data_IF_977649650561
#
_entry.id   IF_977649650561
#
_cell.length_a   1.000
_cell.length_b   1.000
_cell.length_c   1.000
_cell.angle_alpha   90.00
_cell.angle_beta   90.00
_cell.angle_gamma   90.00
#
_symmetry.space_group_name_H-M   'P 1'
#
loop_
_entity.id
_entity.type
_entity.pdbx_description
1 polymer ?
#
# COMPACT_ATOMS: atom_id res chain seq x y z
N UNK A 1 -65.69 48.08 -43.74
CA UNK A 1 -65.62 49.72 -43.84
C UNK A 1 -64.08 49.90 -43.31
N UNK A 2 -63.38 50.73 -43.73
CA UNK A 2 -62.59 51.01 -44.11
C UNK A 2 -61.21 51.18 -42.51
N UNK A 3 -60.15 51.13 -42.56
CA UNK A 3 -59.12 52.14 -43.84
C UNK A 3 -57.98 51.99 -43.63
N UNK A 4 -56.71 52.10 -44.10
CA UNK A 4 -56.10 52.58 -44.89
C UNK A 4 -54.09 52.52 -43.94
N UNK A 5 -53.15 51.95 -44.65
CA UNK A 5 -52.53 52.95 -45.42
C UNK A 5 -51.88 53.46 -44.21
N UNK A 6 -50.40 53.15 -44.55
CA UNK A 6 -48.89 54.26 -44.46
C UNK A 6 -47.70 53.11 -44.15
N UNK A 7 -46.92 52.58 -45.16
CA UNK A 7 -46.08 53.41 -45.80
C UNK A 7 -44.79 54.25 -45.03
N UNK A 8 -43.57 53.21 -44.65
CA UNK A 8 -42.32 54.50 -44.96
C UNK A 8 -41.93 53.06 -44.77
N UNK A 9 -40.52 52.55 -45.61
CA UNK A 9 -39.02 53.20 -45.32
C UNK A 9 -38.02 52.44 -45.12
N UNK A 10 -37.31 51.09 -45.59
CA UNK A 10 -36.01 51.21 -45.97
C UNK A 10 -35.25 51.52 -45.05
N UNK A 11 -34.22 50.87 -44.47
CA UNK A 11 -33.01 51.06 -44.21
C UNK A 11 -32.15 49.54 -44.09
N UNK A 12 -31.64 49.47 -45.40
CA UNK A 12 -30.27 48.38 -45.89
C UNK A 12 -28.89 48.96 -44.88
N UNK A 13 -28.99 48.20 -44.00
CA UNK A 13 -27.84 48.01 -43.68
C UNK A 13 -26.81 46.51 -43.68
N UNK A 14 -25.80 46.57 -44.46
CA UNK A 14 -25.11 45.78 -45.07
C UNK A 14 -24.08 45.85 -43.89
N UNK A 15 -24.67 44.39 -43.06
CA UNK A 15 -23.34 44.65 -42.23
C UNK A 15 -22.54 43.67 -42.74
N UNK A 16 -21.26 43.57 -43.14
CA UNK A 16 -20.30 42.85 -43.91
C UNK A 16 -20.06 41.91 -42.84
N UNK A 17 -20.43 40.35 -42.80
CA UNK A 17 -19.74 39.17 -42.85
C UNK A 17 -18.38 38.70 -43.07
N UNK A 18 -17.54 39.52 -42.17
CA UNK A 18 -16.12 39.28 -42.42
C UNK A 18 -15.98 38.02 -42.23
N UNK A 19 -16.13 36.90 -43.01
CA UNK A 19 -15.51 35.95 -42.92
C UNK A 19 -14.08 35.69 -42.50
N UNK A 20 -13.40 35.57 -41.59
CA UNK A 20 -12.10 35.59 -41.30
C UNK A 20 -11.96 33.88 -41.74
N UNK A 21 -11.08 33.61 -42.72
CA UNK A 21 -10.64 31.81 -43.27
C UNK A 21 -9.22 31.89 -42.33
N UNK A 22 -9.36 31.49 -41.22
CA UNK A 22 -8.49 30.89 -40.04
C UNK A 22 -8.42 30.22 -38.81
N UNK A 23 -10.21 29.77 -38.93
CA UNK A 23 -10.24 29.09 -37.40
C UNK A 23 -10.63 27.61 -37.28
N UNK A 24 -10.21 27.12 -38.97
CA UNK A 24 -10.42 25.29 -38.62
C UNK A 24 -8.87 24.61 -39.10
N UNK A 25 -8.22 25.15 -38.14
CA UNK A 25 -6.49 24.45 -38.43
C UNK A 25 -6.12 24.39 -37.12
N UNK A 26 -6.55 24.10 -35.86
CA UNK A 26 -6.59 23.28 -34.91
C UNK A 26 -7.63 22.91 -34.27
N UNK A 27 -8.20 21.65 -35.02
CA UNK A 27 -8.71 20.61 -34.74
C UNK A 27 -7.60 19.71 -34.22
N UNK A 28 -6.40 19.79 -33.54
CA UNK A 28 -5.51 18.88 -33.18
C UNK A 28 -6.10 18.02 -33.10
N UNK A 29 -5.76 16.51 -33.61
CA UNK A 29 -5.74 15.00 -33.36
C UNK A 29 -5.71 15.32 -32.20
N UNK A 30 -6.75 15.03 -31.41
CA UNK A 30 -6.84 14.44 -29.95
C UNK A 30 -7.47 13.16 -30.35
N UNK A 31 -6.28 11.98 -30.59
CA UNK A 31 -6.16 10.43 -30.67
C UNK A 31 -7.28 10.96 -29.06
N UNK A 32 -8.12 10.30 -29.17
CA UNK A 32 -8.59 9.36 -28.16
C UNK A 32 -8.11 8.44 -27.90
N UNK A 33 -7.01 8.44 -26.58
CA UNK A 33 -6.77 7.26 -25.88
C UNK A 33 -7.81 6.38 -25.58
N UNK A 34 -8.34 5.96 -26.67
CA UNK A 34 -9.73 4.91 -25.69
C UNK A 34 -9.11 3.96 -26.07
N UNK A 35 -9.01 3.17 -24.88
CA UNK A 35 -8.80 1.73 -24.82
C UNK A 35 -9.09 0.55 -25.97
N UNK A 36 -8.53 -0.30 -26.78
CA UNK A 36 -9.55 -1.11 -27.37
C UNK A 36 -10.53 -2.21 -26.72
N UNK A 37 -11.74 -1.36 -26.98
CA UNK A 37 -12.90 -2.17 -26.00
C UNK A 37 -12.66 -3.81 -26.81
N UNK A 38 -12.09 -4.53 -27.74
CA UNK A 38 -11.66 -5.53 -27.99
C UNK A 38 -10.32 -6.40 -27.17
N UNK A 39 -9.79 -5.52 -26.50
CA UNK A 39 -8.58 -5.89 -25.91
C UNK A 39 -8.60 -6.04 -24.89
N UNK A 40 -9.66 -5.02 -24.16
CA UNK A 40 -10.82 -5.45 -22.69
C UNK A 40 -11.28 -6.89 -22.91
N UNK A 41 -12.05 -7.17 -23.75
CA UNK A 41 -12.64 -8.17 -23.62
C UNK A 41 -11.92 -9.42 -23.65
N UNK A 42 -10.90 -9.33 -25.00
CA UNK A 42 -9.71 -10.33 -24.75
C UNK A 42 -9.10 -10.48 -23.83
N UNK A 43 -8.31 -9.60 -22.78
CA UNK A 43 -8.59 -9.83 -21.59
C UNK A 43 -9.19 -10.52 -19.76
N UNK A 44 -10.36 -10.06 -20.25
CA UNK A 44 -11.84 -10.33 -19.32
C UNK A 44 -11.67 -12.07 -19.51
N UNK A 45 -11.81 -12.15 -21.09
CA UNK A 45 -12.03 -13.78 -21.61
C UNK A 45 -10.83 -14.32 -20.96
N UNK A 46 -9.60 -14.12 -21.06
CA UNK A 46 -8.75 -14.43 -20.54
C UNK A 46 -8.64 -15.16 -18.85
N UNK A 47 -8.68 -13.91 -18.35
CA UNK A 47 -8.92 -13.76 -16.56
C UNK A 47 -9.79 -15.10 -16.28
N UNK A 48 -10.87 -14.77 -17.13
CA UNK A 48 -11.94 -16.02 -16.93
C UNK A 48 -11.20 -17.65 -17.22
N UNK A 49 -10.56 -17.91 -18.34
CA UNK A 49 -10.13 -18.94 -18.62
C UNK A 49 -9.16 -19.39 -17.94
N UNK A 50 -8.66 -18.65 -16.96
CA UNK A 50 -7.27 -18.73 -16.21
C UNK A 50 -8.11 -18.99 -14.74
N UNK A 51 -8.77 -18.23 -14.28
CA UNK A 51 -9.71 -18.61 -13.16
C UNK A 51 -10.41 -20.10 -13.18
N UNK A 52 -10.85 -20.72 -14.56
CA UNK A 52 -11.52 -21.70 -14.54
C UNK A 52 -11.00 -23.20 -14.68
N UNK A 53 -9.66 -22.90 -15.19
CA UNK A 53 -8.87 -23.77 -15.93
C UNK A 53 -7.41 -24.09 -15.03
N UNK A 54 -7.55 -22.81 -14.27
CA UNK A 54 -5.90 -23.56 -13.78
C UNK A 54 -6.19 -24.50 -12.65
N UNK A 55 -4.88 -24.99 -12.50
CA UNK A 55 -5.01 -26.19 -11.54
C UNK A 55 -5.02 -25.72 -10.03
N UNK A 56 -4.87 -25.11 -9.82
CA UNK A 56 -4.60 -24.03 -8.06
C UNK A 56 -5.80 -22.88 -8.56
N UNK A 57 -6.06 -23.00 -7.31
CA UNK A 57 -7.77 -22.08 -7.01
C UNK A 57 -6.43 -20.57 -6.89
N UNK A 58 -6.75 -19.47 -7.73
CA UNK A 58 -6.39 -18.18 -7.40
C UNK A 58 -7.38 -16.95 -7.18
N UNK A 59 -7.30 -16.21 -6.23
CA UNK A 59 -7.98 -15.36 -6.36
C UNK A 59 -8.19 -13.87 -7.29
N UNK A 60 -9.17 -13.22 -7.28
CA UNK A 60 -9.31 -12.21 -8.23
C UNK A 60 -7.95 -10.96 -7.94
N UNK A 61 -8.10 -10.79 -6.74
CA UNK A 61 -6.87 -9.57 -6.52
C UNK A 61 -5.61 -9.92 -6.73
N UNK A 62 -5.31 -11.52 -6.84
CA UNK A 62 -3.69 -12.15 -7.12
C UNK A 62 -3.68 -12.20 -8.40
N UNK A 63 -4.66 -12.60 -9.34
CA UNK A 63 -4.85 -12.31 -10.77
C UNK A 63 -4.75 -10.87 -11.45
N UNK A 64 -5.29 -9.95 -11.10
CA UNK A 64 -4.75 -8.84 -11.43
C UNK A 64 -3.74 -8.01 -10.93
N UNK A 65 -3.13 -8.56 -9.80
CA UNK A 65 -1.95 -8.06 -9.63
C UNK A 65 -0.98 -8.61 -10.57
N UNK A 66 -1.27 -9.69 -10.58
CA UNK A 66 0.31 -10.53 -11.91
C UNK A 66 -0.27 -9.89 -13.37
N UNK A 67 -0.97 -9.63 -13.71
CA UNK A 67 -1.57 -9.03 -15.06
C UNK A 67 -0.86 -7.73 -14.64
N UNK A 68 -0.79 -6.85 -13.96
CA UNK A 68 -0.30 -5.50 -13.89
C UNK A 68 0.71 -5.74 -13.77
N UNK A 69 1.32 -6.27 -12.90
CA UNK A 69 3.11 -6.46 -12.71
C UNK A 69 3.71 -7.27 -14.11
N UNK A 70 3.08 -8.23 -15.01
CA UNK A 70 3.27 -8.84 -16.17
C UNK A 70 3.37 -7.30 -17.08
N UNK A 71 2.33 -6.92 -17.31
CA UNK A 71 2.24 -5.11 -18.05
C UNK A 71 3.56 -4.30 -18.18
N UNK A 72 3.65 -3.98 -16.63
CA UNK A 72 4.97 -2.92 -16.28
C UNK A 72 6.22 -3.40 -16.14
N UNK A 73 7.14 -4.71 -16.11
CA UNK A 73 7.57 -5.88 -16.18
C UNK A 73 8.34 -5.76 -17.29
N UNK A 74 7.07 -6.14 -18.69
CA UNK A 74 7.43 -5.74 -20.04
C UNK A 74 8.02 -4.63 -20.25
N UNK A 75 7.66 -3.60 -20.06
CA UNK A 75 8.31 -2.15 -20.69
C UNK A 75 9.89 -2.17 -20.75
N UNK A 76 10.46 -2.30 -19.34
CA UNK A 76 11.78 -2.31 -19.27
C UNK A 76 12.41 -3.23 -18.12
N UNK A 77 13.53 -3.14 -18.32
CA UNK A 77 14.03 -4.03 -17.08
C UNK A 77 14.49 -3.45 -15.53
N UNK A 78 13.73 -1.72 -15.36
CA UNK A 78 14.01 -1.19 -14.59
C UNK A 78 12.63 -0.63 -14.19
N UNK A 79 11.61 -1.20 -14.63
CA UNK A 79 10.04 -0.98 -14.60
C UNK A 79 9.88 -2.23 -13.89
N UNK A 80 9.16 -1.83 -12.19
CA UNK A 80 8.40 -2.87 -11.47
C UNK A 80 7.51 -2.17 -10.67
N UNK A 81 6.38 -3.29 -10.69
CA UNK A 81 4.90 -3.05 -10.10
C UNK A 81 5.02 -3.58 -8.86
N UNK A 82 5.43 -2.78 -8.04
CA UNK A 82 5.02 -2.97 -6.07
C UNK A 82 3.68 -3.16 -5.44
N UNK A 83 3.26 -4.47 -5.45
CA UNK A 83 1.98 -4.35 -3.98
C UNK A 83 2.13 -3.30 -3.30
N UNK A 84 1.29 -3.15 -1.99
CA UNK A 84 1.09 -2.24 -1.33
C UNK A 84 1.87 -2.72 -0.32
N UNK A 85 2.21 -4.33 -0.24
CA UNK A 85 2.63 -4.91 0.73
C UNK A 85 4.40 -4.59 0.53
N UNK A 86 4.44 -4.91 -0.59
CA UNK A 86 6.37 -4.78 -1.35
C UNK A 86 6.81 -2.92 -1.05
N UNK A 87 5.77 -2.29 -1.47
CA UNK A 87 5.93 -0.95 -1.45
C UNK A 87 6.92 -0.37 -0.15
N UNK A 88 5.49 -0.84 0.87
CA UNK A 88 5.78 -0.52 2.31
C UNK A 88 7.25 -1.55 2.61
N UNK A 89 7.92 -2.55 2.34
CA UNK A 89 8.70 -2.91 2.82
C UNK A 89 9.89 -2.17 1.96
N UNK A 90 10.15 -2.22 1.03
CA UNK A 90 11.03 -0.82 0.39
C UNK A 90 10.87 0.28 0.93
N UNK A 91 10.31 0.95 1.37
CA UNK A 91 10.13 1.95 2.38
C UNK A 91 10.59 1.85 3.71
N UNK A 92 9.91 0.71 4.28
CA UNK A 92 11.25 0.75 5.53
C UNK A 92 12.71 0.05 5.10
N UNK A 93 13.06 -0.76 4.50
CA UNK A 93 14.20 -1.20 3.76
C UNK A 93 15.36 0.52 3.14
N UNK A 94 14.73 1.84 3.00
CA UNK A 94 14.94 2.54 2.77
C UNK A 94 15.48 3.99 3.76
N UNK A 95 13.68 3.44 4.23
CA UNK A 95 13.94 4.82 5.33
C UNK A 95 14.77 4.47 7.13
N UNK A 96 15.01 2.92 7.12
CA UNK A 96 14.67 2.32 8.54
C UNK A 96 13.45 2.73 9.28
N UNK A 97 12.37 3.12 8.81
CA UNK A 97 11.43 3.17 9.51
C UNK A 97 10.40 2.82 9.62
N UNK A 98 9.50 2.41 10.87
CA UNK A 98 8.23 1.47 10.37
C UNK A 98 7.29 1.53 11.76
N UNK A 99 6.19 1.18 11.64
CA UNK A 99 4.93 1.49 12.84
C UNK A 99 4.73 -0.32 13.27
N UNK A 100 5.11 -0.48 14.17
CA UNK A 100 5.44 -1.44 14.97
C UNK A 100 5.27 -1.47 16.72
N UNK A 101 6.09 -2.58 17.58
CA UNK A 101 6.49 -2.79 19.00
C UNK A 101 8.06 -2.09 19.25
N UNK A 102 8.79 -2.24 18.27
CA UNK A 102 10.15 -2.05 19.10
C UNK A 102 10.47 -3.71 19.47
N UNK A 103 10.17 -4.66 19.09
CA UNK A 103 10.95 -5.83 19.48
C UNK A 103 12.46 -6.38 18.46
N UNK A 104 12.84 -6.87 18.99
CA UNK A 104 13.44 -7.67 18.45
C UNK A 104 13.36 -9.51 18.59
N UNK A 105 13.07 -10.22 17.58
CA UNK A 105 12.76 -11.47 18.15
C UNK A 105 13.30 -12.76 17.05
N UNK A 106 12.88 -13.81 17.30
CA UNK A 106 13.50 -15.03 16.77
C UNK A 106 12.49 -16.17 17.00
N UNK A 107 12.57 -17.57 16.14
CA UNK A 107 11.44 -18.72 16.68
C UNK A 107 12.47 -19.27 17.18
N UNK A 108 11.71 -19.92 18.49
CA UNK A 108 12.28 -20.88 19.28
C UNK A 108 10.85 -21.97 19.59
N UNK A 109 11.42 -23.49 19.83
CA UNK A 109 10.03 -24.35 19.44
C UNK A 109 8.79 -23.89 19.60
N UNK A 110 8.95 -23.18 17.75
CA UNK A 110 7.62 -23.10 16.90
C UNK A 110 7.01 -22.10 17.52
N UNK A 111 7.27 -20.93 18.74
CA UNK A 111 6.86 -19.76 19.13
C UNK A 111 7.83 -19.06 18.85
N UNK A 112 7.40 -17.61 19.06
CA UNK A 112 8.29 -16.52 18.76
C UNK A 112 8.51 -15.86 19.76
N UNK A 113 10.03 -15.97 20.19
CA UNK A 113 11.07 -15.58 21.32
C UNK A 113 11.19 -13.57 21.08
N UNK A 114 11.36 -12.84 22.19
CA UNK A 114 11.59 -11.61 22.59
C UNK A 114 12.86 -11.97 22.95
N UNK A 115 13.80 -11.47 21.78
CA UNK A 115 15.74 -11.31 21.93
C UNK A 115 15.71 -10.32 22.88
N UNK A 116 15.08 -9.38 22.37
CA UNK A 116 14.97 -7.84 23.20
C UNK A 116 14.06 -6.67 22.63
N UNK A 117 13.97 -6.08 23.98
CA UNK A 117 12.71 -4.98 23.06
C UNK A 117 13.46 -3.86 23.44
N UNK A 118 13.69 -2.97 22.22
CA UNK A 118 14.72 -1.52 21.75
C UNK A 118 14.03 -0.66 22.86
N UNK A 119 15.37 0.01 23.20
CA UNK A 119 14.87 1.07 24.24
C UNK A 119 14.08 1.92 23.97
N UNK A 120 13.55 2.64 24.81
CA UNK A 120 12.61 3.92 24.39
C UNK A 120 11.22 3.38 23.15
N UNK A 121 11.11 2.51 23.02
CA UNK A 121 9.58 1.60 22.32
C UNK A 121 8.56 1.42 23.28
N UNK A 122 7.39 1.35 22.82
CA UNK A 122 6.50 0.58 22.96
C UNK A 122 6.36 -0.39 23.84
N UNK A 123 6.96 -1.65 23.19
CA UNK A 123 7.41 -2.77 23.93
C UNK A 123 7.84 -3.06 25.25
N UNK A 124 9.33 -1.86 24.99
CA UNK A 124 10.32 -1.63 26.51
C UNK A 124 9.16 -0.94 27.38
N UNK A 125 8.42 -0.02 26.95
CA UNK A 125 7.57 0.95 27.99
C UNK A 125 6.31 -0.16 28.72
N UNK A 126 5.92 -1.26 27.65
CA UNK A 126 5.19 -1.94 28.71
C UNK A 126 5.71 -2.96 29.58
N UNK A 127 6.94 -3.55 29.68
CA UNK A 127 7.82 -4.34 30.37
C UNK A 127 7.72 -5.82 29.50
N UNK A 128 7.82 -5.88 28.31
CA UNK A 128 8.18 -6.39 27.72
C UNK A 128 9.53 -7.27 28.04
N UNK A 129 9.84 -8.17 28.20
CA UNK A 129 11.63 -9.03 28.58
C UNK A 129 12.21 -9.81 27.71
N UNK A 130 13.64 -9.32 27.33
CA UNK A 130 14.23 -10.40 26.99
C UNK A 130 14.00 -11.85 27.38
N UNK A 131 13.52 -13.08 26.18
CA UNK A 131 13.33 -14.42 27.00
C UNK A 131 11.71 -15.18 26.85
N UNK A 132 10.81 -13.82 26.93
CA UNK A 132 9.50 -13.81 27.05
C UNK A 132 9.05 -14.51 25.38
N UNK A 133 8.06 -15.45 25.54
CA UNK A 133 7.69 -16.44 24.26
C UNK A 133 6.43 -15.96 24.37
N UNK A 134 5.91 -15.00 23.06
CA UNK A 134 4.94 -14.86 22.80
C UNK A 134 3.77 -16.07 21.76
N UNK A 135 3.10 -16.34 22.47
CA UNK A 135 1.95 -17.41 22.47
C UNK A 135 0.90 -17.01 21.22
N UNK A 136 0.52 -15.88 21.62
CA UNK A 136 -0.60 -14.63 20.46
C UNK A 136 -1.10 -14.20 20.36
N UNK A 137 -0.88 -13.42 19.19
CA UNK A 137 -0.81 -11.72 18.82
C UNK A 137 -2.64 -11.25 18.41
N UNK A 138 -2.96 -10.34 19.11
CA UNK A 138 -4.53 -10.43 19.11
C UNK A 138 -5.46 -11.90 19.75
N UNK A 139 -6.09 -12.33 18.57
CA UNK A 139 -6.78 -13.76 18.60
C UNK A 139 -5.85 -14.90 18.15
N UNK A 140 -5.17 -14.42 17.26
CA UNK A 140 -4.32 -15.41 16.35
C UNK A 140 -3.09 -15.98 17.27
N UNK A 141 -2.72 -17.78 17.73
CA UNK A 141 -2.14 -18.35 17.97
C UNK A 141 -0.64 -18.48 17.17
N UNK A 142 -0.09 -18.08 18.23
CA UNK A 142 1.70 -18.34 17.04
C UNK A 142 2.13 -19.24 16.69
N UNK A 143 1.26 -20.15 17.19
CA UNK A 143 2.23 -21.50 17.00
C UNK A 143 1.89 -22.28 15.69
N UNK A 144 3.34 -22.40 14.94
CA UNK A 144 3.11 -23.03 13.44
C UNK A 144 3.03 -21.61 12.82
N UNK A 145 3.22 -20.70 13.37
CA UNK A 145 3.53 -19.17 12.28
C UNK A 145 4.70 -19.37 12.01
N UNK A 146 4.99 -18.30 10.90
CA UNK A 146 6.60 -18.60 9.78
C UNK A 146 6.52 -17.01 10.82
N UNK A 147 8.09 -16.57 11.02
CA UNK A 147 8.60 -15.13 11.75
C UNK A 147 7.94 -14.03 10.86
N UNK A 148 8.08 -14.36 9.25
CA UNK A 148 7.43 -12.75 8.98
C UNK A 148 5.84 -13.19 8.80
N UNK A 149 4.69 -13.71 8.83
CA UNK A 149 3.82 -14.05 9.37
C UNK A 149 2.88 -13.16 10.89
N UNK A 150 3.96 -13.71 11.96
CA UNK A 150 4.12 -13.08 13.20
C UNK A 150 4.44 -11.65 13.13
N UNK A 151 5.84 -11.21 12.53
CA UNK A 151 5.99 -9.72 12.03
C UNK A 151 4.90 -9.17 11.47
N UNK A 152 4.62 -9.46 10.08
CA UNK A 152 3.05 -8.83 9.84
C UNK A 152 2.03 -8.41 10.67
N UNK A 153 1.61 -9.72 11.95
CA UNK A 153 0.60 -8.95 12.42
C UNK A 153 0.81 -7.75 13.50
N UNK A 154 2.50 -8.36 13.89
CA UNK A 154 2.58 -6.95 15.07
C UNK A 154 3.15 -5.76 14.43
N UNK A 155 3.75 -5.78 13.27
CA UNK A 155 3.41 -4.62 12.42
C UNK A 155 2.21 -4.40 12.00
N UNK A 156 1.72 -2.80 11.81
CA UNK A 156 0.76 -1.39 11.35
C UNK A 156 0.89 -0.40 11.33
N UNK A 157 -0.41 0.59 11.59
CA UNK A 157 -0.38 1.99 11.18
C UNK A 157 -0.13 2.31 13.11
N UNK A 158 0.61 3.62 12.79
CA UNK A 158 1.12 4.03 14.31
C UNK A 158 -0.18 4.70 14.79
N UNK A 159 -0.25 4.56 16.13
CA UNK A 159 -1.58 4.59 16.81
C UNK A 159 -2.53 3.61 16.84
N UNK A 160 -2.68 2.81 15.99
CA UNK A 160 -3.22 1.67 16.35
C UNK A 160 -2.23 0.96 17.63
N UNK A 161 -3.67 -0.29 18.01
CA UNK A 161 -3.17 -1.41 19.31
C UNK A 161 -3.01 -2.65 18.78
N UNK A 162 -2.33 -3.42 19.62
CA UNK A 162 -2.19 -4.82 19.21
C UNK A 162 -2.22 -5.36 20.59
N UNK A 163 -2.91 -6.58 20.98
CA UNK A 163 -3.04 -7.38 22.03
C UNK A 163 -1.84 -8.52 21.78
N UNK A 164 -0.58 -9.03 22.69
CA UNK A 164 0.09 -9.50 22.98
C UNK A 164 0.42 -10.52 24.21
N UNK A 165 -0.33 -11.71 23.99
CA UNK A 165 0.09 -12.73 25.13
C UNK A 165 1.26 -13.37 25.16
N UNK A 166 2.07 -13.35 25.68
CA UNK A 166 3.92 -13.65 26.41
C UNK A 166 3.23 -14.88 27.43
N UNK A 167 4.59 -15.42 27.73
CA UNK A 167 4.55 -16.90 28.83
C UNK A 167 6.43 -16.43 29.13
N UNK A 168 6.19 -15.90 30.40
CA UNK A 168 7.36 -15.94 30.96
C UNK A 168 7.99 -16.83 32.20
N UNK A 169 9.08 -17.56 31.88
CA UNK A 169 9.58 -18.34 32.55
C UNK A 169 9.64 -18.44 33.97
N UNK A 170 9.73 -17.42 34.12
CA UNK A 170 9.43 -17.55 35.93
C UNK A 170 8.50 -16.90 36.26
N UNK A 171 7.16 -17.07 35.82
CA UNK A 171 5.80 -16.83 35.78
C UNK A 171 4.45 -18.13 35.41
N UNK A 172 3.54 -18.65 36.18
CA UNK A 172 2.86 -19.47 36.17
C UNK A 172 1.84 -19.00 34.79
N UNK A 173 1.30 -17.61 34.86
CA UNK A 173 0.31 -17.13 34.04
C UNK A 173 0.73 -16.31 33.28
N UNK A 174 -0.09 -16.78 32.18
CA UNK A 174 0.30 -15.66 30.62
C UNK A 174 0.27 -14.48 31.13
N UNK A 175 1.28 -13.22 30.88
CA UNK A 175 0.87 -12.15 30.26
C UNK A 175 0.58 -11.49 29.71
N UNK A 176 -0.46 -10.60 29.56
CA UNK A 176 -0.98 -9.86 28.35
C UNK A 176 -0.97 -8.24 28.64
N UNK A 177 -0.26 -7.82 26.93
CA UNK A 177 0.12 -6.68 27.21
C UNK A 177 -0.44 -5.71 25.80
N UNK A 178 -1.01 -4.94 26.09
CA UNK A 178 -1.70 -4.00 25.10
C UNK A 178 -1.02 -2.90 24.93
N UNK A 179 -0.65 -3.08 23.40
CA UNK A 179 0.76 -2.05 22.95
C UNK A 179 0.36 -1.48 22.03
N UNK A 180 0.16 -0.28 22.14
CA UNK A 180 0.23 0.76 20.63
C UNK A 180 1.23 0.93 19.95
N UNK A 181 1.26 0.79 18.06
CA UNK A 181 2.36 0.92 17.49
C UNK A 181 2.30 1.79 17.39
N UNK A 182 3.78 2.74 17.25
CA UNK A 182 4.74 3.43 17.25
C UNK A 182 5.59 3.67 16.09
N UNK A 183 6.13 4.91 15.23
CA UNK A 183 6.99 4.65 14.10
C UNK A 183 8.41 4.23 15.15
N UNK A 184 8.89 3.60 14.64
CA UNK A 184 9.81 2.57 15.31
C UNK A 184 11.08 2.81 13.92
N UNK A 185 12.47 3.60 15.00
CA UNK A 185 13.61 3.93 13.85
C UNK A 185 14.65 3.23 14.90
N UNK A 186 14.98 1.78 12.64
CA UNK A 186 16.26 1.32 13.16
C UNK A 186 17.94 1.94 13.11
N UNK A 187 17.95 2.10 14.68
CA UNK A 187 19.52 2.75 13.97
C UNK A 187 20.60 1.75 13.98
N UNK A 188 20.82 1.80 12.65
CA UNK A 188 22.09 1.07 11.71
C UNK A 188 23.64 1.14 12.29
N UNK A 189 23.82 2.51 13.40
CA UNK A 189 25.13 2.92 13.62
C UNK A 189 24.37 2.95 15.44
N UNK A 190 25.51 2.90 17.07
CA UNK A 190 24.98 3.30 17.52
C UNK A 190 26.83 3.44 17.60
N UNK A 191 26.56 5.06 18.50
CA UNK A 191 28.01 5.68 18.62
C UNK A 191 27.85 6.34 19.79
N UNK A 192 29.33 6.09 20.53
CA UNK A 192 29.11 6.05 22.08
C UNK A 192 30.37 7.04 22.27
N UNK A 193 30.67 8.50 22.75
CA UNK A 193 31.65 9.00 23.02
C UNK A 193 32.06 8.16 24.17
N UNK A 194 33.66 7.56 24.20
CA UNK A 194 34.07 7.39 25.13
C UNK A 194 34.79 8.85 26.10
N UNK A 195 34.74 8.83 27.39
CA UNK A 195 35.09 10.10 28.31
C UNK A 195 36.49 10.35 27.84
N UNK A 196 37.31 9.50 27.31
CA UNK A 196 38.88 9.91 26.96
C UNK A 196 39.14 9.97 25.64
N UNK A 197 38.60 10.36 24.42
CA UNK A 197 39.24 11.11 23.49
C UNK A 197 39.47 9.55 22.82
N UNK A 198 39.65 8.14 22.77
CA UNK A 198 39.81 7.81 21.90
C UNK A 198 38.47 6.94 21.38
#
# INVERSE_FOLDING_TARGET
>A
MNKLIKSKLVGFLFLGYMILPGAWLYADDLKSDEIPAEKIQQFVDIFKKVKEQYVDDVDDETLFDYAIQGMVSSLDPHSSFLSKDDFNELKIGTTGRFGGLGIEITMEDGFVKVISPIDDTPASRVGLKSGDLIIKIDDASVKGMTISEAVKLMRGEPGTSVKITVVRKELNDPLIFNITREIIVAKGVKSELLENNI
#
